data_IF_242316935009
#
_entry.id   IF_242316935009
#
_cell.length_a   1.000
_cell.length_b   1.000
_cell.length_c   1.000
_cell.angle_alpha   90.00
_cell.angle_beta   90.00
_cell.angle_gamma   90.00
#
_symmetry.space_group_name_H-M   'P 1'
#
loop_
_entity.id
_entity.type
_entity.pdbx_description
1 polymer ?
#
# COMPACT_ATOMS: atom_id res chain seq x y z
N UNK A 1 -16.17 0.58 6.31
CA UNK A 1 -16.48 1.93 7.79
C UNK A 1 -15.55 2.90 7.39
N UNK A 2 -16.24 4.69 7.39
CA UNK A 2 -14.88 5.54 7.65
C UNK A 2 -13.95 5.92 8.71
N UNK A 3 -13.05 6.66 8.38
CA UNK A 3 -12.44 6.88 9.72
C UNK A 3 -11.86 8.75 9.62
N UNK A 4 -11.43 9.30 10.56
CA UNK A 4 -11.22 10.36 10.32
C UNK A 4 -10.05 10.72 11.21
N UNK A 5 -8.64 10.75 10.64
CA UNK A 5 -7.33 11.57 11.55
C UNK A 5 -7.89 12.54 12.59
N UNK A 6 -7.85 12.31 13.76
CA UNK A 6 -7.97 13.73 14.49
C UNK A 6 -7.33 14.87 14.16
N UNK A 7 -5.56 14.37 14.08
CA UNK A 7 -4.53 15.71 13.86
C UNK A 7 -5.07 16.21 12.53
N UNK A 8 -4.95 15.53 11.14
CA UNK A 8 -5.09 16.18 9.99
C UNK A 8 -6.05 16.52 9.71
N UNK A 9 -6.99 16.03 10.05
CA UNK A 9 -8.65 16.13 9.80
C UNK A 9 -8.76 15.09 8.24
N UNK A 10 -7.84 14.31 8.01
CA UNK A 10 -7.55 13.50 6.61
C UNK A 10 -8.64 11.96 6.73
N UNK A 11 -9.53 11.69 5.96
CA UNK A 11 -10.09 10.58 5.86
C UNK A 11 -9.52 9.70 5.67
N UNK A 12 -10.37 8.05 6.11
CA UNK A 12 -9.56 6.76 5.54
C UNK A 12 -10.79 6.03 5.34
N UNK A 13 -10.65 4.91 5.05
CA UNK A 13 -11.67 4.05 4.72
C UNK A 13 -11.01 2.54 4.98
N UNK A 14 -11.94 1.73 5.96
CA UNK A 14 -11.33 0.31 5.78
C UNK A 14 -12.64 -0.48 4.80
N UNK A 15 -12.31 -1.54 4.51
CA UNK A 15 -13.47 -2.65 3.83
C UNK A 15 -12.98 -3.78 4.28
N UNK A 16 -14.19 -4.23 4.84
CA UNK A 16 -14.20 -5.09 6.28
C UNK A 16 -14.75 -6.55 5.65
N UNK A 17 -14.51 -7.80 5.52
CA UNK A 17 -15.08 -9.18 5.21
C UNK A 17 -15.13 -10.02 6.79
N UNK A 18 -16.07 -10.68 6.83
CA UNK A 18 -16.34 -10.94 8.25
C UNK A 18 -16.47 -10.63 9.36
N UNK A 19 -16.00 -11.52 10.61
CA UNK A 19 -15.66 -10.56 12.06
C UNK A 19 -14.58 -10.56 11.95
N UNK A 20 -14.46 -9.48 12.82
CA UNK A 20 -12.96 -8.80 13.25
C UNK A 20 -12.93 -9.42 14.59
N UNK A 21 -11.89 -10.14 15.01
CA UNK A 21 -11.61 -10.87 15.81
C UNK A 21 -10.17 -11.01 16.34
N UNK A 22 -9.53 -11.23 17.84
CA UNK A 22 -8.14 -11.03 18.08
C UNK A 22 -7.57 -12.08 17.19
N UNK A 23 -7.92 -13.42 17.21
CA UNK A 23 -7.33 -14.35 16.17
C UNK A 23 -6.42 -13.62 14.72
N UNK A 24 -5.79 -14.09 14.60
CA UNK A 24 -5.13 -13.68 13.10
C UNK A 24 -5.85 -13.55 11.91
N UNK A 25 -5.98 -12.38 11.59
CA UNK A 25 -6.94 -11.63 10.60
C UNK A 25 -5.91 -11.61 9.20
N UNK A 26 -6.25 -11.76 8.13
CA UNK A 26 -5.94 -11.21 7.15
C UNK A 26 -5.94 -9.90 6.60
N UNK A 27 -4.61 -9.19 6.50
CA UNK A 27 -5.09 -7.54 6.25
C UNK A 27 -3.84 -6.61 5.45
N UNK A 28 -4.62 -6.14 4.72
CA UNK A 28 -4.01 -5.12 3.64
C UNK A 28 -4.11 -3.82 3.68
N UNK A 29 -2.98 -3.06 4.12
CA UNK A 29 -2.27 -1.72 4.72
C UNK A 29 -2.28 -0.98 2.63
N UNK A 30 -3.04 0.07 2.23
CA UNK A 30 -2.65 0.07 0.93
C UNK A 30 -3.29 1.81 1.01
N UNK A 31 -1.64 1.95 0.61
CA UNK A 31 -1.63 3.63 0.53
C UNK A 31 -2.65 3.96 -1.19
N UNK A 32 -3.27 5.13 -1.39
CA UNK A 32 -4.04 5.92 -2.06
C UNK A 32 -2.99 5.97 -3.55
N UNK A 33 -3.75 5.65 -4.32
CA UNK A 33 -2.81 6.17 -5.53
C UNK A 33 -4.16 6.18 -6.69
N UNK A 34 -4.59 7.31 -6.90
CA UNK A 34 -5.79 7.34 -7.77
C UNK A 34 -5.43 7.41 -9.26
N UNK A 35 -3.94 7.75 -9.57
CA UNK A 35 -3.87 7.18 -10.89
C UNK A 35 -3.61 5.81 -11.30
N UNK A 36 -4.12 4.99 -10.13
CA UNK A 36 -3.22 3.61 -10.66
C UNK A 36 -4.65 2.85 -10.21
N UNK A 37 -5.56 3.66 -9.00
CA UNK A 37 -6.72 2.36 -8.35
C UNK A 37 -8.11 2.91 -9.08
N UNK A 38 -8.24 4.07 -9.43
CA UNK A 38 -9.06 5.37 -10.09
C UNK A 38 -9.20 5.03 -11.80
N UNK A 39 -7.86 5.34 -12.62
CA UNK A 39 -7.55 5.85 -13.84
C UNK A 39 -6.89 4.56 -14.92
N UNK A 40 -6.41 3.69 -14.36
CA UNK A 40 -5.64 2.63 -14.17
C UNK A 40 -4.35 2.60 -14.96
N UNK A 41 -3.62 3.60 -14.72
CA UNK A 41 -2.53 3.80 -15.50
C UNK A 41 -1.58 2.77 -15.06
N UNK A 42 -0.95 2.53 -16.25
CA UNK A 42 0.25 1.76 -16.80
C UNK A 42 1.49 2.17 -15.78
N UNK A 43 1.91 3.24 -15.84
CA UNK A 43 3.08 3.99 -15.07
C UNK A 43 3.42 2.94 -13.78
N UNK A 44 2.51 2.99 -12.99
CA UNK A 44 2.70 2.32 -11.81
C UNK A 44 1.98 0.74 -11.82
N UNK A 45 2.55 0.12 -10.85
CA UNK A 45 1.82 -1.03 -10.34
C UNK A 45 0.77 -1.03 -9.46
N UNK A 46 0.36 0.07 -8.85
CA UNK A 46 -0.46 0.58 -7.85
C UNK A 46 -2.08 -0.19 -8.20
N UNK A 47 -2.49 0.15 -9.05
CA UNK A 47 -4.14 0.03 -9.90
C UNK A 47 -4.45 -2.04 -9.98
N UNK A 48 -3.68 -3.00 -10.02
CA UNK A 48 -4.17 -4.25 -9.63
C UNK A 48 -4.14 -4.02 -8.45
N UNK A 49 -3.12 -3.80 -7.69
CA UNK A 49 -3.11 -4.64 -6.09
C UNK A 49 -4.29 -4.60 -5.40
N UNK A 50 -5.25 -3.67 -5.01
CA UNK A 50 -5.92 -3.72 -3.83
C UNK A 50 -7.56 -4.55 -4.46
N UNK A 51 -7.33 -4.93 -5.56
CA UNK A 51 -8.58 -5.65 -6.57
C UNK A 51 -7.38 -7.49 -6.28
N UNK A 52 -6.36 -7.31 -6.40
CA UNK A 52 -5.99 -8.28 -5.91
C UNK A 52 -5.91 -9.27 -4.41
N UNK A 53 -5.83 -7.56 -3.35
CA UNK A 53 -5.79 -8.16 -2.20
C UNK A 53 -7.05 -8.54 -1.25
N UNK A 54 -8.33 -7.85 -2.42
CA UNK A 54 -9.81 -7.67 -2.01
C UNK A 54 -10.00 -9.75 -2.41
N UNK A 55 -9.93 -10.28 -3.10
CA UNK A 55 -9.83 -11.26 -3.83
C UNK A 55 -9.11 -12.43 -2.70
N UNK A 56 -7.98 -12.07 -1.90
CA UNK A 56 -7.21 -13.25 -1.11
C UNK A 56 -8.53 -12.70 -0.10
N UNK A 57 -8.44 -11.34 0.74
CA UNK A 57 -9.85 -11.31 1.59
C UNK A 57 -11.21 -12.16 1.44
N UNK A 58 -11.62 -12.18 0.20
CA UNK A 58 -12.97 -12.75 -0.20
C UNK A 58 -13.10 -13.96 -0.15
N UNK A 59 -11.61 -15.07 -0.21
CA UNK A 59 -11.65 -16.23 -0.54
C UNK A 59 -10.88 -16.45 0.95
N UNK A 60 -10.43 -15.96 1.62
CA UNK A 60 -10.73 -16.31 2.95
C UNK A 60 -12.19 -16.17 3.99
N UNK A 61 -12.74 -15.45 3.40
CA UNK A 61 -14.17 -14.99 3.75
C UNK A 61 -13.95 -14.45 5.26
N UNK A 62 -12.69 -13.74 5.83
CA UNK A 62 -12.18 -13.25 6.61
C UNK A 62 -11.07 -12.18 6.58
N UNK A 63 -11.24 -10.37 6.89
CA UNK A 63 -9.89 -10.17 6.84
C UNK A 63 -10.27 -8.54 6.57
N UNK A 64 -9.20 -7.27 6.34
CA UNK A 64 -9.74 -5.98 6.37
C UNK A 64 -9.01 -5.56 5.12
N UNK A 65 -8.71 -4.82 4.37
CA UNK A 65 -8.68 -4.03 3.55
C UNK A 65 -8.58 -2.75 4.06
N UNK A 66 -7.38 -1.97 4.86
CA UNK A 66 -7.03 -0.19 5.07
C UNK A 66 -6.50 0.49 4.10
N UNK A 67 -7.67 1.76 3.38
CA UNK A 67 -7.20 2.52 2.58
C UNK A 67 -6.99 3.79 3.00
N UNK A 68 -5.71 4.48 3.18
CA UNK A 68 -5.38 5.33 3.61
C UNK A 68 -4.88 6.29 2.15
N UNK A 69 -5.39 7.64 2.78
CA UNK A 69 -5.61 8.76 1.70
C UNK A 69 -4.33 9.04 1.54
N UNK A 70 -3.49 8.43 1.38
CA UNK A 70 -1.96 9.76 1.51
C UNK A 70 -0.97 9.23 -0.24
N UNK A 71 -1.66 9.83 -0.94
CA UNK A 71 -1.30 9.74 -2.03
C UNK A 71 0.35 10.68 -2.33
N UNK A 72 0.85 9.84 -3.38
CA UNK A 72 1.82 10.22 -4.11
C UNK A 72 3.34 9.70 -2.76
N UNK A 73 2.94 8.93 -1.28
CA UNK A 73 3.52 8.73 -0.74
C UNK A 73 3.91 9.91 0.38
N UNK A 74 2.49 10.46 0.03
CA UNK A 74 2.35 11.06 1.48
C UNK A 74 2.27 13.16 1.01
N UNK A 75 2.82 13.03 -0.58
CA UNK A 75 3.51 14.33 -1.01
C UNK A 75 1.96 14.88 -1.53
N UNK A 76 1.10 13.97 -1.78
CA UNK A 76 0.11 14.50 -2.55
C UNK A 76 -0.25 14.54 -4.36
N UNK A 77 -1.56 14.19 -4.51
CA UNK A 77 -1.72 14.12 -6.21
C UNK A 77 -0.75 15.40 -7.07
N UNK A 78 -0.69 16.43 -6.85
CA UNK A 78 -0.23 17.35 -7.40
C UNK A 78 1.09 17.38 -7.87
N UNK A 79 2.11 17.12 -6.65
CA UNK A 79 3.40 16.69 -6.67
C UNK A 79 3.68 15.51 -6.96
N UNK A 80 2.95 14.59 -6.50
CA UNK A 80 3.44 13.22 -7.95
C UNK A 80 3.35 13.39 -9.19
N UNK A 81 2.32 14.33 -9.75
CA UNK A 81 2.33 14.71 -11.14
C UNK A 81 3.41 15.26 -11.44
N UNK A 82 3.57 16.53 -10.76
CA UNK A 82 5.24 17.30 -10.70
C UNK A 82 6.32 16.02 -10.83
N UNK A 83 6.30 15.03 -10.19
CA UNK A 83 8.08 14.38 -10.00
C UNK A 83 7.64 13.63 -11.15
N UNK A 84 6.86 13.32 -11.52
CA UNK A 84 6.08 12.57 -13.35
C UNK A 84 7.17 13.15 -14.20
N UNK A 85 6.59 14.84 -13.87
CA UNK A 85 7.73 15.76 -15.02
C UNK A 85 8.66 15.69 -15.00
N UNK A 86 9.41 15.66 -13.84
CA UNK A 86 10.56 15.32 -13.91
C UNK A 86 11.63 13.88 -14.15
N UNK A 87 10.29 13.41 -13.78
CA UNK A 87 10.90 11.98 -14.50
C UNK A 87 10.77 11.24 -15.85
N UNK A 88 10.14 11.98 -16.61
CA UNK A 88 9.95 12.18 -17.99
C UNK A 88 11.40 13.33 -18.39
N UNK A 89 11.75 13.99 -17.84
CA UNK A 89 13.05 14.24 -18.54
C UNK A 89 14.31 13.79 -17.83
N UNK A 90 13.96 12.42 -17.07
CA UNK A 90 15.19 11.81 -16.99
C UNK A 90 15.82 11.66 -15.40
N UNK A 91 15.10 12.30 -14.46
CA UNK A 91 15.06 12.33 -12.46
C UNK A 91 14.53 10.75 -12.53
N UNK A 92 15.14 10.24 -11.19
CA UNK A 92 14.96 9.29 -10.91
C UNK A 92 13.28 9.46 -9.85
N UNK A 93 13.34 8.57 -9.30
CA UNK A 93 12.25 9.08 -8.32
C UNK A 93 12.56 9.58 -6.90
N UNK A 94 13.98 9.08 -6.40
CA UNK A 94 14.29 10.20 -5.42
C UNK A 94 14.94 11.53 -5.75
N UNK A 95 15.71 11.45 -6.75
CA UNK A 95 16.02 12.70 -7.69
C UNK A 95 15.53 13.99 -7.70
N UNK A 96 13.85 13.13 -8.08
CA UNK A 96 12.13 14.07 -8.65
C UNK A 96 12.12 14.36 -6.91
N UNK A 97 12.04 13.66 -6.09
CA UNK A 97 11.29 14.30 -4.51
C UNK A 97 12.37 15.18 -3.93
N UNK A 98 13.42 15.12 -4.22
CA UNK A 98 14.24 15.80 -3.55
C UNK A 98 14.53 17.26 -4.27
N UNK A 99 14.05 17.37 -5.56
CA UNK A 99 14.31 18.44 -6.34
C UNK A 99 12.72 19.36 -6.27
N UNK A 100 11.84 18.37 -5.33
CA UNK A 100 10.36 19.22 -5.36
C UNK A 100 10.84 19.61 -4.01
N UNK A 101 11.72 19.41 -2.83
CA UNK A 101 11.57 19.15 -1.62
C UNK A 101 11.15 18.49 -0.32
N UNK A 102 10.93 17.48 -1.01
CA UNK A 102 10.11 16.24 -0.51
C UNK A 102 11.27 15.32 0.02
N UNK A 103 10.76 14.53 1.78
CA UNK A 103 11.40 13.40 1.28
C UNK A 103 11.07 12.07 0.59
N UNK A 104 12.06 11.33 0.80
CA UNK A 104 11.56 10.16 -0.43
C UNK A 104 10.24 9.04 0.16
N UNK A 105 9.69 9.20 0.99
CA UNK A 105 8.67 8.77 1.43
C UNK A 105 7.79 9.00 2.94
N UNK A 106 6.64 10.16 3.19
CA UNK A 106 6.41 11.15 3.72
C UNK A 106 4.86 10.41 4.57
N UNK A 107 5.57 9.08 4.35
CA UNK A 107 3.86 8.45 4.96
C UNK A 107 3.60 7.97 6.11
N UNK A 108 2.61 7.95 6.89
CA UNK A 108 2.25 7.23 8.24
C UNK A 108 1.49 5.98 8.21
N UNK A 109 1.89 4.97 8.84
CA UNK A 109 1.82 3.62 8.48
C UNK A 109 0.54 3.70 9.72
N UNK A 110 1.32 4.42 10.99
CA UNK A 110 0.70 4.01 12.15
C UNK A 110 -0.94 4.35 12.79
N UNK A 111 -1.38 5.41 11.41
CA UNK A 111 -2.84 5.58 11.31
C UNK A 111 -3.72 4.34 10.83
N UNK A 112 -3.56 3.24 10.18
CA UNK A 112 -3.54 1.94 9.35
C UNK A 112 -3.63 0.58 10.61
N UNK A 113 -2.83 1.25 11.46
CA UNK A 113 -2.19 0.76 12.80
C UNK A 113 -3.54 1.02 13.65
N UNK A 114 -3.86 1.79 14.09
CA UNK A 114 -4.85 2.66 14.58
C UNK A 114 -6.24 2.10 14.22
N UNK A 115 -6.53 2.37 12.77
CA UNK A 115 -7.50 1.73 12.22
C UNK A 115 -8.02 0.50 12.49
N UNK A 116 -6.70 -0.74 12.45
CA UNK A 116 -6.89 -2.30 12.68
C UNK A 116 -7.12 -2.23 14.62
N UNK A 117 -6.65 -1.78 15.24
CA UNK A 117 -6.87 -1.58 16.62
C UNK A 117 -8.06 -1.51 17.05
N UNK A 118 -8.80 -0.42 16.41
CA UNK A 118 -10.31 -0.09 16.97
C UNK A 118 -11.13 -0.64 16.28
N UNK A 119 -10.87 -1.25 15.00
CA UNK A 119 -11.73 -2.50 14.65
C UNK A 119 -11.59 -4.16 15.40
N UNK A 120 -10.65 -4.13 16.46
CA UNK A 120 -10.76 -4.98 17.32
C UNK A 120 -9.58 -6.21 16.64
N UNK A 121 -8.63 -5.88 15.39
CA UNK A 121 -7.65 -6.81 15.23
C UNK A 121 -6.10 -6.89 16.53
N UNK A 122 -6.29 -8.03 16.45
CA UNK A 122 -5.00 -8.05 17.64
C UNK A 122 -3.55 -8.77 16.80
N UNK A 123 -3.83 -9.95 16.19
CA UNK A 123 -2.77 -10.92 15.01
C UNK A 123 -3.40 -10.77 13.58
N UNK A 124 -1.82 -9.70 12.80
CA UNK A 124 -2.06 -9.88 11.69
C UNK A 124 -1.17 -10.46 10.39
N UNK A 125 -1.93 -11.08 9.76
CA UNK A 125 -1.17 -12.19 8.16
C UNK A 125 -1.08 -10.76 7.16
N UNK A 126 -0.01 -10.16 6.97
CA UNK A 126 -0.23 -8.86 6.17
C UNK A 126 0.46 -9.05 5.19
N UNK A 127 -0.77 -8.75 3.69
CA UNK A 127 -0.59 -8.78 2.71
C UNK A 127 0.39 -8.20 1.61
N UNK A 128 1.97 -8.27 2.10
CA UNK A 128 2.56 -7.03 1.70
C UNK A 128 3.69 -7.86 1.10
N UNK A 129 4.54 -7.22 0.01
CA UNK A 129 5.69 -7.54 -0.32
C UNK A 129 6.83 -6.57 -0.28
N UNK A 130 6.65 -5.54 0.47
CA UNK A 130 7.88 -4.59 1.01
C UNK A 130 8.11 -5.26 2.45
N UNK A 131 9.30 -5.66 2.93
CA UNK A 131 9.29 -5.96 4.27
C UNK A 131 9.37 -4.59 4.91
N UNK A 132 10.35 -3.91 4.66
CA UNK A 132 10.48 -2.11 5.44
C UNK A 132 9.33 -1.81 5.96
N UNK A 133 8.08 -2.12 5.19
CA UNK A 133 6.98 -1.49 6.01
C UNK A 133 5.97 -2.35 7.02
N UNK A 134 6.54 -3.42 7.51
CA UNK A 134 6.33 -4.34 8.22
C UNK A 134 6.61 -3.49 10.00
N UNK A 135 7.56 -3.00 10.18
CA UNK A 135 7.76 -2.38 11.16
C UNK A 135 6.85 -1.71 11.70
N UNK A 136 6.10 -0.46 10.89
CA UNK A 136 5.27 0.37 11.22
C UNK A 136 3.98 0.07 11.55
N UNK A 137 3.46 -1.46 11.54
CA UNK A 137 2.37 -1.97 11.38
C UNK A 137 2.33 -2.62 13.02
N UNK A 138 3.50 -2.97 13.75
CA UNK A 138 4.15 -3.48 15.15
C UNK A 138 3.63 -2.30 15.58
N UNK A 139 2.98 -2.32 16.91
CA UNK A 139 2.23 -1.38 18.18
C UNK A 139 1.11 -1.47 18.32
N UNK A 140 0.55 -0.77 19.00
CA UNK A 140 -1.03 -0.56 19.14
C UNK A 140 -1.61 -1.78 19.58
N UNK A 141 -0.97 -2.74 20.73
CA UNK A 141 -1.18 -4.02 20.48
C UNK A 141 -1.74 -5.13 19.22
N UNK A 142 -1.03 -4.16 18.32
CA UNK A 142 -1.07 -5.18 16.91
C UNK A 142 0.51 -6.21 16.69
N UNK A 143 0.53 -7.32 16.37
CA UNK A 143 1.27 -8.64 16.19
C UNK A 143 1.46 -8.96 15.07
N UNK A 144 2.23 -8.85 14.09
CA UNK A 144 2.47 -9.39 12.85
C UNK A 144 2.86 -10.99 13.03
N UNK A 145 1.97 -12.03 13.01
CA UNK A 145 2.10 -13.19 12.71
C UNK A 145 2.48 -13.43 11.84
N UNK A 146 1.89 -13.28 10.64
CA UNK A 146 2.53 -13.63 9.07
C UNK A 146 2.55 -12.46 8.12
N UNK A 147 3.45 -13.15 7.41
CA UNK A 147 3.84 -12.08 6.07
C UNK A 147 3.33 -12.96 4.71
N UNK A 148 2.38 -11.93 4.16
CA UNK A 148 1.80 -12.67 2.95
C UNK A 148 2.17 -11.97 1.72
N UNK A 149 2.52 -12.77 0.47
CA UNK A 149 2.72 -11.99 -0.47
C UNK A 149 1.27 -12.11 -1.58
N UNK A 150 1.34 -10.44 -1.77
CA UNK A 150 0.60 -10.37 -2.73
C UNK A 150 0.87 -10.48 -3.73
N UNK A 151 0.18 -11.23 -4.94
CA UNK A 151 0.70 -11.41 -6.32
C UNK A 151 -0.61 -10.45 -7.25
N UNK A 152 -0.20 -9.50 -7.58
CA UNK A 152 -1.29 -8.70 -8.15
C UNK A 152 -0.89 -8.59 -10.04
N UNK A 153 -0.12 -9.76 -10.19
CA UNK A 153 0.37 -9.59 -12.17
C UNK A 153 1.64 -8.57 -12.43
N UNK A 154 1.70 -8.85 -13.35
CA UNK A 154 2.76 -7.61 -13.89
C UNK A 154 2.27 -7.33 -15.59
N UNK A 155 2.86 -6.33 -16.02
CA UNK A 155 2.70 -5.99 -17.71
C UNK A 155 4.01 -5.44 -18.30
N UNK A 156 4.65 -5.56 -19.39
CA UNK A 156 5.46 -5.03 -20.31
C UNK A 156 5.86 -3.87 -19.71
N UNK A 157 4.52 -2.93 -19.74
CA UNK A 157 5.23 -1.49 -19.38
C UNK A 157 5.69 -1.11 -17.74
N UNK A 158 5.42 -1.94 -16.75
CA UNK A 158 5.72 -2.00 -14.99
C UNK A 158 6.89 -3.46 -15.06
N UNK A 159 7.61 -3.22 -16.08
CA UNK A 159 8.59 -4.87 -15.81
C UNK A 159 9.90 -3.99 -15.25
N UNK A 160 10.49 -2.99 -15.63
CA UNK A 160 11.47 -1.96 -15.33
C UNK A 160 11.52 -1.66 -14.14
N UNK A 161 10.04 -1.00 -13.60
CA UNK A 161 10.08 0.10 -12.25
C UNK A 161 9.58 -1.43 -11.36
N UNK A 162 9.35 -2.49 -11.29
CA UNK A 162 9.09 -3.91 -10.84
C UNK A 162 10.22 -4.54 -10.38
N UNK A 163 11.34 -4.19 -11.33
CA UNK A 163 12.88 -4.52 -11.09
C UNK A 163 13.61 -3.78 -10.24
N UNK A 164 13.37 -2.78 -10.17
CA UNK A 164 14.10 -1.24 -9.66
C UNK A 164 13.71 -1.46 -8.08
N UNK A 165 11.98 -2.08 -8.08
CA UNK A 165 11.94 -2.31 -6.28
C UNK A 165 12.03 -3.64 -6.22
N UNK A 166 12.67 -4.38 -6.72
CA UNK A 166 13.07 -5.83 -6.13
C UNK A 166 14.71 -5.72 -5.82
N UNK A 167 15.35 -5.30 -6.64
CA UNK A 167 17.06 -5.08 -6.49
C UNK A 167 17.32 -4.04 -5.53
N UNK A 168 16.40 -3.03 -5.25
CA UNK A 168 16.80 -1.66 -4.36
C UNK A 168 16.03 -1.58 -2.75
N UNK A 169 14.52 -2.32 -2.70
CA UNK A 169 13.62 -2.36 -2.31
C UNK A 169 13.89 -3.94 -1.50
N UNK A 170 13.67 -5.01 -2.28
CA UNK A 170 13.60 -5.56 -1.55
C UNK A 170 12.61 -6.21 -1.10
N UNK A 171 11.66 -6.03 -2.23
CA UNK A 171 10.25 -6.73 -2.98
C UNK A 171 10.16 -7.87 -2.95
N UNK A 172 9.32 -9.01 -2.42
CA UNK A 172 9.05 -10.30 -3.04
C UNK A 172 7.86 -10.68 -3.70
N UNK A 173 8.04 -11.71 -4.47
CA UNK A 173 6.74 -12.18 -4.86
C UNK A 173 6.32 -11.48 -6.64
N UNK A 174 7.16 -12.13 -7.47
CA UNK A 174 7.15 -11.78 -8.70
C UNK A 174 6.77 -12.96 -9.42
N UNK A 175 5.53 -13.61 -9.45
CA UNK A 175 5.53 -14.47 -10.89
C UNK A 175 4.91 -14.40 -12.09
N UNK A 176 5.30 -14.39 -13.20
CA UNK A 176 5.30 -14.18 -14.63
C UNK A 176 3.28 -14.71 -14.47
N UNK A 177 2.37 -13.49 -14.73
CA UNK A 177 1.16 -13.69 -15.91
C UNK A 177 1.30 -14.60 -17.28
N UNK A 178 2.16 -15.86 -16.85
CA UNK A 178 1.70 -16.47 -18.00
C UNK A 178 1.64 -17.90 -17.59
N UNK A 179 0.25 -17.78 -17.54
CA UNK A 179 -0.57 -19.31 -18.34
C UNK A 179 -2.44 -19.16 -18.33
#
# INVERSE_FOLDING_TARGET
>A
MGFEDAISGAEHVALVMGEVTPEPLLVRVHSECLTGDGFHSLRCDCGPRPSAAMRAIAAEGRGVLVYLRQEGRGIGLLNKIRAYHLQDGGADTVEANEQLGFPADARDFGIGAQMLHLLGARQLRVLINNPRKLSALGGFGLEVVERVALYAGHNAHNAAYLQTKTDKLGHIGIRSSQE
#
